data_IF_323891989545
#
_entry.id   IF_323891989545
#
_cell.length_a   1.000
_cell.length_b   1.000
_cell.length_c   1.000
_cell.angle_alpha   90.00
_cell.angle_beta   90.00
_cell.angle_gamma   90.00
#
_symmetry.space_group_name_H-M   'P 1'
#
loop_
_entity.id
_entity.type
_entity.pdbx_description
1 polymer ?
#
# COMPACT_ATOMS: atom_id res chain seq x y z
N UNK A 1 -57.24 43.41 36.84
CA UNK A 1 -56.68 42.41 37.14
C UNK A 1 -56.56 41.36 38.01
N UNK A 2 -56.46 40.33 37.06
CA UNK A 2 -56.24 38.93 37.41
C UNK A 2 -55.36 38.31 37.99
N UNK A 3 -55.33 38.07 39.17
CA UNK A 3 -53.87 37.09 39.74
C UNK A 3 -53.91 35.67 39.41
N UNK A 4 -53.41 35.03 38.11
CA UNK A 4 -52.77 33.73 37.91
C UNK A 4 -52.53 33.13 39.20
N UNK A 5 -52.77 31.98 39.54
CA UNK A 5 -52.08 31.31 40.81
C UNK A 5 -51.11 29.88 39.75
N UNK A 6 -49.72 30.58 40.25
CA UNK A 6 -48.76 30.01 39.85
C UNK A 6 -48.97 28.68 40.40
N UNK A 7 -49.22 27.21 39.88
CA UNK A 7 -49.22 26.14 40.60
C UNK A 7 -47.48 25.91 40.14
N UNK A 8 -46.80 25.55 41.51
CA UNK A 8 -45.49 25.78 42.14
C UNK A 8 -45.69 23.76 41.98
N UNK A 9 -45.13 23.21 41.45
CA UNK A 9 -44.83 21.95 41.12
C UNK A 9 -44.15 21.43 42.36
N UNK A 10 -44.42 21.31 43.83
CA UNK A 10 -43.26 21.18 44.93
C UNK A 10 -42.78 19.53 45.16
N UNK A 11 -42.11 19.19 44.56
CA UNK A 11 -41.98 17.94 44.63
C UNK A 11 -41.23 17.50 46.16
N UNK A 12 -41.71 16.84 47.24
CA UNK A 12 -40.73 16.31 48.32
C UNK A 12 -39.31 15.63 47.57
N UNK A 13 -38.27 15.79 47.79
CA UNK A 13 -37.06 15.51 47.15
C UNK A 13 -36.54 14.46 48.31
N UNK A 14 -37.64 13.28 47.73
CA UNK A 14 -37.28 11.20 48.07
C UNK A 14 -35.68 10.98 47.76
N UNK A 15 -34.86 11.23 47.99
CA UNK A 15 -33.65 10.15 47.52
C UNK A 15 -33.27 10.14 46.32
N UNK A 16 -33.92 10.71 45.08
CA UNK A 16 -33.83 10.28 43.91
C UNK A 16 -32.90 10.95 43.03
N UNK A 17 -31.75 11.75 43.46
CA UNK A 17 -30.71 12.53 42.89
C UNK A 17 -29.65 11.44 42.68
N UNK A 18 -29.48 10.35 44.07
CA UNK A 18 -28.70 9.56 43.69
C UNK A 18 -28.62 8.14 42.46
N UNK A 19 -29.79 7.84 42.46
CA UNK A 19 -30.38 7.55 41.16
C UNK A 19 -29.64 7.71 40.19
N UNK A 20 -30.40 8.99 39.82
CA UNK A 20 -30.40 10.07 38.57
C UNK A 20 -28.80 9.90 38.08
N UNK A 21 -27.57 10.08 39.15
CA UNK A 21 -26.16 9.82 38.95
C UNK A 21 -26.02 8.41 38.37
N UNK A 22 -26.83 7.60 39.19
CA UNK A 22 -26.01 6.10 39.31
C UNK A 22 -26.63 5.19 37.62
N UNK A 23 -28.00 6.19 37.05
CA UNK A 23 -28.26 5.54 36.12
C UNK A 23 -27.05 6.63 34.80
N UNK A 24 -27.41 7.64 34.72
CA UNK A 24 -26.12 8.99 34.53
C UNK A 24 -24.85 7.96 33.59
N UNK A 25 -24.04 7.71 35.09
CA UNK A 25 -23.30 6.61 34.77
C UNK A 25 -23.16 5.05 34.14
N UNK A 26 -24.03 4.31 34.46
CA UNK A 26 -24.19 3.10 33.76
C UNK A 26 -24.68 3.51 32.32
N UNK A 27 -25.57 4.83 31.36
CA UNK A 27 -25.69 5.09 30.12
C UNK A 27 -24.07 5.53 29.41
N UNK A 28 -23.55 6.42 30.70
CA UNK A 28 -21.87 6.69 30.26
C UNK A 28 -20.91 5.44 29.74
N UNK A 29 -20.91 4.53 31.24
CA UNK A 29 -20.33 3.23 30.56
C UNK A 29 -20.79 2.83 29.17
N UNK A 30 -21.78 2.17 29.01
CA UNK A 30 -22.24 1.72 27.98
C UNK A 30 -21.85 2.36 26.63
N UNK A 31 -21.94 3.72 27.15
CA UNK A 31 -22.10 4.80 25.48
C UNK A 31 -20.14 4.53 25.27
N UNK A 32 -19.56 4.54 26.22
CA UNK A 32 -17.88 4.49 26.49
C UNK A 32 -17.48 3.15 25.53
N UNK A 33 -18.28 2.31 25.91
CA UNK A 33 -17.86 0.72 25.64
C UNK A 33 -18.56 0.97 24.18
N UNK A 34 -19.26 1.38 23.84
CA UNK A 34 -19.54 1.32 22.40
C UNK A 34 -18.75 2.00 21.36
N UNK A 35 -18.01 3.47 21.95
CA UNK A 35 -16.91 3.59 21.15
C UNK A 35 -15.59 3.32 20.97
N UNK A 36 -15.18 2.65 21.72
CA UNK A 36 -14.34 1.81 22.23
C UNK A 36 -14.36 0.53 20.88
N UNK A 37 -15.39 0.14 20.85
CA UNK A 37 -15.63 -1.10 19.91
C UNK A 37 -15.59 -0.37 18.35
N UNK A 38 -16.21 0.72 18.09
CA UNK A 38 -16.33 1.18 16.42
C UNK A 38 -14.86 1.97 16.52
N UNK A 39 -13.90 2.27 17.35
CA UNK A 39 -12.66 2.71 17.53
C UNK A 39 -11.86 2.08 16.88
N UNK A 40 -12.09 0.67 17.12
CA UNK A 40 -10.85 -0.50 16.92
C UNK A 40 -10.95 -0.94 15.45
N UNK A 41 -12.39 -0.71 15.27
CA UNK A 41 -12.79 -1.27 13.68
C UNK A 41 -12.40 -0.02 12.80
N UNK A 42 -12.33 1.20 13.25
CA UNK A 42 -12.21 1.89 12.26
C UNK A 42 -10.26 1.91 12.21
N UNK A 43 -9.71 2.14 13.19
CA UNK A 43 -8.17 1.73 13.14
C UNK A 43 -7.70 0.57 12.11
N UNK A 44 -8.27 -0.85 11.94
CA UNK A 44 -8.06 -1.62 11.23
C UNK A 44 -8.16 -1.27 9.78
N UNK A 45 -9.52 -0.95 9.40
CA UNK A 45 -9.47 -0.08 8.23
C UNK A 45 -8.67 0.77 7.19
N UNK A 46 -8.87 2.24 8.51
CA UNK A 46 -7.49 2.74 7.92
C UNK A 46 -6.04 2.25 8.01
N UNK A 47 -5.85 1.04 8.89
CA UNK A 47 -4.19 0.90 8.57
C UNK A 47 -4.40 0.36 7.20
N UNK A 48 -5.31 -0.93 7.31
CA UNK A 48 -5.23 -1.35 5.21
C UNK A 48 -5.35 0.07 4.56
N UNK A 49 -6.01 0.85 4.43
CA UNK A 49 -5.80 2.34 3.75
C UNK A 49 -4.10 2.86 3.69
N UNK A 50 -3.63 3.12 4.48
CA UNK A 50 -2.27 3.63 5.14
C UNK A 50 -1.28 2.43 4.15
N UNK A 51 -1.20 1.60 3.95
CA UNK A 51 -0.42 0.53 3.64
C UNK A 51 -0.38 0.72 2.04
N UNK A 52 -1.68 0.72 1.45
CA UNK A 52 -1.79 1.43 0.12
C UNK A 52 -1.56 2.68 -0.28
N UNK A 53 -1.65 3.67 0.62
CA UNK A 53 -1.15 5.32 0.59
C UNK A 53 0.54 5.11 0.86
N UNK A 54 1.05 3.96 1.20
CA UNK A 54 2.52 3.80 1.08
C UNK A 54 3.12 3.46 0.37
N UNK A 55 2.37 2.45 -0.21
CA UNK A 55 2.61 1.69 -1.51
C UNK A 55 2.71 2.34 -2.73
N UNK A 56 1.73 3.46 -2.87
CA UNK A 56 1.72 4.32 -3.82
C UNK A 56 3.13 5.69 -3.88
N UNK A 57 3.07 6.07 -2.65
CA UNK A 57 4.13 6.80 -2.42
C UNK A 57 5.73 6.03 -2.85
N UNK A 58 5.85 5.02 -2.09
CA UNK A 58 6.96 3.93 -2.94
C UNK A 58 7.12 3.89 -4.60
N UNK A 59 5.34 3.61 -5.20
CA UNK A 59 5.45 3.47 -6.39
C UNK A 59 5.71 5.01 -7.42
N UNK A 60 5.06 5.95 -6.90
CA UNK A 60 5.77 6.91 -7.26
C UNK A 60 7.69 7.89 -7.40
N UNK A 61 7.92 7.58 -6.19
CA UNK A 61 9.00 7.49 -6.37
C UNK A 61 10.02 6.84 -7.00
N UNK A 62 9.77 5.60 -6.92
CA UNK A 62 10.16 4.53 -8.28
C UNK A 62 9.88 5.15 -9.23
N UNK A 63 8.88 5.48 -9.89
CA UNK A 63 8.60 5.78 -11.03
C UNK A 63 9.40 7.21 -11.58
N UNK A 64 9.92 8.08 -10.24
CA UNK A 64 10.02 9.06 -10.81
C UNK A 64 11.78 9.29 -10.69
N UNK A 65 11.99 8.23 -10.44
CA UNK A 65 13.91 7.44 -10.13
C UNK A 65 13.84 7.37 -11.75
N UNK A 66 12.74 6.09 -12.10
CA UNK A 66 13.42 5.73 -13.64
C UNK A 66 13.19 6.66 -14.42
N UNK A 67 11.94 7.31 -14.50
CA UNK A 67 12.13 8.64 -15.65
C UNK A 67 12.76 9.77 -15.54
N UNK A 68 13.91 10.38 -14.08
CA UNK A 68 15.21 11.00 -13.79
C UNK A 68 16.18 10.69 -14.49
N UNK A 69 15.91 8.94 -15.20
CA UNK A 69 17.35 8.46 -15.61
C UNK A 69 17.20 8.27 -17.20
N UNK A 70 17.13 9.38 -17.52
CA UNK A 70 16.80 9.52 -19.27
C UNK A 70 17.62 9.45 -20.57
N UNK A 71 18.71 8.70 -19.51
CA UNK A 71 19.78 8.28 -21.14
C UNK A 71 19.10 6.56 -20.88
N UNK A 72 18.78 6.12 -20.25
CA UNK A 72 17.90 4.79 -20.33
C UNK A 72 16.50 4.90 -21.35
N UNK A 73 16.67 4.26 -22.46
CA UNK A 73 15.53 4.72 -23.48
C UNK A 73 14.59 3.13 -23.12
N UNK A 74 14.71 2.21 -22.99
CA UNK A 74 14.41 0.76 -22.96
C UNK A 74 14.39 0.30 -21.25
N UNK A 75 13.50 0.62 -20.23
CA UNK A 75 13.03 -0.26 -18.94
C UNK A 75 13.22 -1.81 -18.85
N UNK A 76 13.71 -1.99 -19.87
CA UNK A 76 13.94 -3.58 -19.77
C UNK A 76 15.17 -4.25 -18.56
N UNK A 77 16.33 -3.47 -18.69
CA UNK A 77 17.08 -3.03 -17.84
C UNK A 77 16.89 -2.97 -16.13
N UNK A 78 15.54 -2.00 -15.97
CA UNK A 78 15.20 -2.26 -14.76
C UNK A 78 14.67 -3.02 -14.62
N UNK A 79 13.67 -4.03 -15.38
CA UNK A 79 13.10 -4.35 -15.00
C UNK A 79 13.82 -6.07 -15.11
N UNK A 80 15.15 -6.61 -15.63
CA UNK A 80 16.23 -7.55 -15.14
C UNK A 80 16.43 -7.30 -14.08
N UNK A 81 16.73 -6.11 -13.67
CA UNK A 81 17.42 -5.57 -11.96
C UNK A 81 16.07 -5.56 -10.93
N UNK A 82 14.94 -5.23 -10.70
CA UNK A 82 14.13 -5.95 -10.22
C UNK A 82 13.44 -7.55 -10.12
N UNK A 83 13.72 -8.15 -11.48
CA UNK A 83 13.22 -9.48 -11.20
C UNK A 83 14.56 -10.22 -10.64
N UNK A 84 15.74 -10.31 -10.77
CA UNK A 84 16.83 -10.70 -10.20
C UNK A 84 16.93 -10.65 -8.66
N UNK A 85 17.04 -12.15 -8.28
CA UNK A 85 17.08 -12.47 -6.92
C UNK A 85 18.42 -11.46 -5.96
N UNK A 86 19.34 -12.01 -6.99
CA UNK A 86 20.87 -11.29 -6.71
C UNK A 86 20.69 -10.47 -5.73
N UNK A 87 21.59 -10.23 -4.65
CA UNK A 87 22.36 -9.13 -3.60
C UNK A 87 22.47 -8.02 -4.59
N UNK A 88 22.70 -6.96 -5.51
CA UNK A 88 23.59 -6.00 -5.66
C UNK A 88 23.58 -5.53 -4.61
N UNK A 89 25.42 -4.43 -4.77
CA UNK A 89 26.04 -3.65 -3.73
C UNK A 89 25.47 -2.71 -4.57
N UNK A 90 25.00 -1.41 -4.07
CA UNK A 90 25.22 -0.01 -4.74
C UNK A 90 26.51 0.31 -5.11
N UNK A 91 26.33 1.15 -6.82
CA UNK A 91 27.43 1.07 -7.00
C UNK A 91 27.34 2.44 -6.58
N UNK A 92 29.06 2.70 -6.45
CA UNK A 92 29.26 4.72 -5.67
C UNK A 92 29.35 5.63 -7.02
N UNK A 93 28.08 6.27 -6.99
CA UNK A 93 28.30 6.87 -8.42
C UNK A 93 28.56 8.70 -7.89
N UNK A 94 29.05 8.53 -6.84
CA UNK A 94 29.05 10.23 -6.34
C UNK A 94 30.21 10.35 -6.20
N UNK A 95 31.49 9.37 -5.92
CA UNK A 95 33.19 9.14 -6.25
C UNK A 95 34.03 8.59 -7.05
N UNK A 96 32.81 8.05 -7.65
CA UNK A 96 33.69 7.28 -9.49
C UNK A 96 33.30 8.45 -10.43
N UNK A 97 33.70 8.84 -11.68
CA UNK A 97 33.49 9.46 -12.71
C UNK A 97 32.46 9.76 -13.42
N UNK A 98 31.01 9.56 -12.69
CA UNK A 98 29.82 9.15 -12.77
C UNK A 98 29.62 7.69 -13.37
N UNK A 99 28.08 7.24 -13.03
CA UNK A 99 27.70 6.03 -13.07
C UNK A 99 27.08 5.80 -14.56
N UNK A 100 27.38 5.11 -15.62
CA UNK A 100 26.69 5.02 -16.48
C UNK A 100 25.27 4.79 -16.61
N UNK A 101 24.53 5.08 -17.71
CA UNK A 101 22.81 4.48 -17.37
C UNK A 101 22.44 3.51 -16.71
N UNK A 102 23.09 2.21 -16.97
CA UNK A 102 23.05 0.86 -16.24
C UNK A 102 23.37 0.65 -14.90
N UNK A 103 24.33 1.20 -15.18
CA UNK A 103 24.92 1.17 -12.95
C UNK A 103 24.48 2.43 -12.84
N UNK A 104 23.58 3.33 -13.04
CA UNK A 104 22.36 3.98 -11.95
C UNK A 104 21.19 3.15 -11.80
N UNK A 105 20.66 2.67 -13.15
CA UNK A 105 19.52 1.34 -12.91
C UNK A 105 19.78 0.49 -11.69
N UNK A 106 20.93 0.22 -11.79
CA UNK A 106 21.19 -1.45 -10.79
C UNK A 106 21.00 -0.48 -9.42
N UNK A 107 21.97 0.70 -9.21
CA UNK A 107 22.01 1.46 -7.65
C UNK A 107 20.64 2.36 -7.32
N UNK A 108 20.07 2.62 -8.23
CA UNK A 108 18.02 2.63 -7.85
C UNK A 108 17.17 2.01 -7.60
N UNK A 109 17.43 0.63 -8.36
CA UNK A 109 16.76 -0.51 -8.18
C UNK A 109 17.32 -1.13 -6.71
N UNK A 110 18.55 -1.66 -6.09
CA UNK A 110 18.94 -1.48 -4.77
C UNK A 110 18.25 -0.78 -3.91
N UNK A 111 18.74 0.43 -3.78
CA UNK A 111 18.29 1.89 -3.18
C UNK A 111 16.75 1.15 -2.99
N UNK A 112 15.63 1.60 -3.91
CA UNK A 112 14.64 1.30 -3.75
C UNK A 112 14.15 0.14 -3.26
N UNK A 113 14.39 -1.58 -3.36
CA UNK A 113 14.15 -2.53 -3.24
C UNK A 113 14.65 -2.64 -2.00
N UNK A 114 15.69 -2.30 -1.03
CA UNK A 114 15.92 -1.98 -0.02
C UNK A 114 15.08 -0.80 1.00
N UNK A 115 14.67 0.44 0.48
CA UNK A 115 13.59 1.48 1.24
C UNK A 115 12.64 0.72 1.19
N UNK A 116 11.79 -0.30 0.04
CA UNK A 116 10.45 -0.68 0.08
C UNK A 116 10.58 -1.91 1.42
N UNK A 117 11.87 -2.77 1.16
CA UNK A 117 11.99 -3.58 2.31
C UNK A 117 11.93 -3.69 3.57
N UNK A 118 12.42 -2.40 4.35
CA UNK A 118 12.44 -1.61 5.76
C UNK A 118 11.15 -1.30 5.64
N UNK A 119 10.17 -1.26 4.78
CA UNK A 119 8.94 -0.90 5.54
C UNK A 119 7.68 -2.15 5.36
N UNK A 120 8.25 -3.42 4.40
CA UNK A 120 7.27 -4.29 4.62
C UNK A 120 7.16 -4.94 2.93
N UNK A 121 7.76 -3.96 2.22
CA UNK A 121 6.74 -3.98 0.90
C UNK A 121 7.91 -4.68 -0.26
N UNK A 122 6.91 -5.30 -0.93
CA UNK A 122 8.02 -5.69 -2.26
C UNK A 122 7.47 -5.26 -3.60
N UNK A 123 8.49 -4.94 -4.87
CA UNK A 123 8.88 -3.97 -5.60
C UNK A 123 9.06 -5.21 -6.48
N UNK A 124 8.37 -5.36 -7.38
CA UNK A 124 8.82 -5.77 -8.81
C UNK A 124 8.36 -5.42 -10.44
N UNK A 125 8.56 -5.06 -11.41
CA UNK A 125 8.78 -5.16 -12.63
C UNK A 125 8.33 -6.01 -13.58
N UNK A 126 7.74 -5.98 -14.58
CA UNK A 126 6.23 -6.88 -15.39
C UNK A 126 6.52 -6.53 -16.58
N UNK A 127 6.17 -7.00 -18.05
CA UNK A 127 4.97 -6.50 -18.73
C UNK A 127 3.85 -6.21 -18.65
N UNK A 128 3.55 -5.06 -18.79
CA UNK A 128 2.07 -5.06 -17.92
C UNK A 128 0.93 -6.03 -18.71
N UNK A 129 0.49 -6.61 -18.02
CA UNK A 129 -0.66 -7.59 -18.79
C UNK A 129 -2.02 -6.80 -19.17
N UNK A 130 -2.50 -7.62 -20.82
CA UNK A 130 -3.59 -7.25 -21.62
C UNK A 130 -3.54 -5.74 -22.55
N UNK A 131 -2.07 -5.47 -22.82
CA UNK A 131 -1.87 -4.60 -23.50
C UNK A 131 -0.94 -4.87 -24.81
N UNK A 132 -1.32 -5.00 -26.03
CA UNK A 132 -1.52 -5.02 -27.13
C UNK A 132 -0.77 -4.20 -28.32
N UNK A 133 -0.51 -3.23 -27.79
CA UNK A 133 0.84 -1.81 -28.15
C UNK A 133 1.97 -1.97 -27.59
N UNK A 134 2.70 -1.81 -28.85
CA UNK A 134 3.78 -1.86 -28.72
C UNK A 134 4.61 -0.57 -29.03
N UNK A 135 5.31 0.41 -27.91
CA UNK A 135 5.94 2.23 -28.28
C UNK A 135 7.45 1.43 -28.37
N UNK A 136 7.19 1.78 -30.11
CA UNK A 136 8.36 1.02 -30.84
C UNK A 136 9.32 -0.39 -30.85
N UNK A 137 8.51 -1.20 -30.61
CA UNK A 137 8.42 -2.56 -30.58
C UNK A 137 8.56 -3.35 -29.02
N UNK A 138 8.54 -2.36 -28.11
CA UNK A 138 8.64 -2.10 -26.97
C UNK A 138 7.62 -2.70 -25.84
N UNK A 139 7.74 -3.61 -25.01
CA UNK A 139 5.88 -3.93 -24.49
C UNK A 139 6.15 -2.70 -23.06
N UNK A 140 5.16 -1.74 -22.69
CA UNK A 140 4.69 -0.96 -21.57
C UNK A 140 5.14 -1.81 -20.27
N UNK A 141 6.19 -1.19 -19.54
CA UNK A 141 6.28 -1.91 -18.13
C UNK A 141 5.41 -1.52 -17.25
N UNK A 142 5.11 -2.79 -16.15
CA UNK A 142 4.07 -2.38 -15.17
C UNK A 142 5.05 -2.52 -14.05
N UNK A 143 4.99 -1.52 -13.12
CA UNK A 143 5.95 -1.06 -12.08
C UNK A 143 4.90 -2.09 -10.54
N UNK A 144 5.11 -2.77 -9.86
CA UNK A 144 4.39 -3.45 -9.02
C UNK A 144 5.13 -3.03 -7.49
N UNK A 145 4.15 -2.90 -6.43
CA UNK A 145 4.17 -3.06 -5.12
C UNK A 145 3.08 -3.78 -4.45
N UNK A 146 3.81 -4.69 -3.92
CA UNK A 146 2.78 -5.90 -3.14
C UNK A 146 3.22 -5.82 -1.65
N UNK A 147 2.28 -5.88 -0.94
CA UNK A 147 2.46 -6.70 0.77
C UNK A 147 2.02 -7.43 1.60
N UNK A 148 2.13 -7.67 2.70
CA UNK A 148 1.82 -8.96 3.17
C UNK A 148 2.28 -10.35 2.45
N UNK A 149 1.28 -11.40 2.22
CA UNK A 149 1.53 -12.70 1.54
C UNK A 149 1.44 -12.41 -0.28
N UNK A 150 1.18 -11.15 -0.77
CA UNK A 150 1.32 -11.04 -2.06
C UNK A 150 3.01 -10.61 -2.58
N UNK A 151 3.46 -11.06 -3.81
CA UNK A 151 4.20 -11.14 -4.77
C UNK A 151 3.93 -10.52 -5.16
N UNK A 152 5.37 -9.33 -6.03
CA UNK A 152 5.30 -8.22 -6.59
C UNK A 152 5.28 -9.08 -8.34
N UNK A 153 4.96 -10.07 -8.68
CA UNK A 153 5.11 -10.68 -9.82
C UNK A 153 3.84 -11.19 -10.55
N UNK A 154 3.81 -11.64 -11.54
CA UNK A 154 2.39 -12.19 -12.33
C UNK A 154 2.53 -13.53 -12.27
N UNK A 155 1.76 -14.62 -12.19
CA UNK A 155 1.55 -15.78 -12.35
C UNK A 155 2.49 -16.57 -13.11
N UNK A 156 3.17 -15.90 -14.09
CA UNK A 156 3.79 -16.57 -15.37
C UNK A 156 4.98 -17.00 -15.35
N UNK A 157 5.37 -16.40 -14.06
CA UNK A 157 7.45 -16.98 -13.51
C UNK A 157 7.23 -18.46 -12.67
N UNK A 158 6.10 -19.18 -12.74
CA UNK A 158 6.33 -20.06 -11.88
C UNK A 158 6.72 -21.51 -12.47
N UNK A 159 7.84 -21.79 -12.59
CA UNK A 159 8.04 -23.10 -13.14
C UNK A 159 7.69 -23.90 -11.53
N UNK A 160 7.06 -25.08 -11.87
CA UNK A 160 6.38 -25.97 -11.44
C UNK A 160 7.13 -26.75 -9.93
N UNK A 161 7.71 -26.06 -9.31
CA UNK A 161 8.62 -26.59 -8.05
C UNK A 161 8.43 -25.82 -7.09
N UNK A 162 7.25 -26.05 -5.82
CA UNK A 162 7.30 -25.54 -4.72
C UNK A 162 5.98 -26.29 -4.35
N UNK A 163 6.17 -27.96 -4.15
CA UNK A 163 5.11 -28.29 -2.86
C UNK A 163 5.27 -27.26 -1.36
N UNK A 164 4.81 -26.36 -1.14
CA UNK A 164 4.25 -26.05 0.18
C UNK A 164 3.33 -25.04 -0.32
N UNK A 165 1.96 -25.41 0.51
CA UNK A 165 1.06 -24.46 0.92
C UNK A 165 1.24 -23.43 1.95
N UNK A 166 2.29 -22.05 0.80
CA UNK A 166 2.03 -20.78 1.17
C UNK A 166 1.42 -19.99 0.18
N UNK A 167 0.34 -20.04 0.60
CA UNK A 167 -0.59 -19.38 -0.94
C UNK A 167 -0.48 -18.18 -0.90
N UNK A 168 1.01 -18.18 -1.54
CA UNK A 168 1.08 -16.56 -2.15
C UNK A 168 0.60 -16.48 -3.69
N UNK A 169 0.05 -15.00 -2.96
CA UNK A 169 -1.45 -14.27 -4.11
C UNK A 169 -0.29 -13.93 -4.84
N UNK A 170 -0.32 -13.89 -6.04
CA UNK A 170 0.20 -13.24 -6.82
C UNK A 170 -0.60 -12.08 -7.37
N UNK A 171 -0.16 -10.63 -7.68
CA UNK A 171 -0.71 -9.43 -7.69
C UNK A 171 -1.48 -9.61 -9.29
N UNK A 172 -0.89 -9.97 -10.82
CA UNK A 172 -1.91 -10.73 -11.41
C UNK A 172 -2.10 -11.82 -11.72
N UNK A 173 -3.23 -12.50 -12.09
CA UNK A 173 -3.61 -13.78 -12.44
C UNK A 173 -3.07 -14.16 -13.64
N UNK A 174 -3.12 -15.16 -14.12
CA UNK A 174 -2.81 -15.45 -15.80
C UNK A 174 -2.97 -14.86 -17.02
N UNK A 175 -4.58 -14.67 -16.62
CA UNK A 175 -5.02 -13.43 -17.76
C UNK A 175 -4.77 -12.39 -17.57
N UNK A 176 -4.11 -11.69 -16.89
CA UNK A 176 -3.48 -10.46 -16.62
C UNK A 176 -4.69 -9.45 -15.65
N UNK A 177 -5.73 -10.05 -14.87
CA UNK A 177 -6.30 -9.20 -14.23
C UNK A 177 -5.87 -8.96 -12.51
N UNK A 178 -5.90 -8.25 -11.88
CA UNK A 178 -5.84 -8.05 -10.55
C UNK A 178 -6.04 -8.95 -9.79
N UNK A 179 -5.97 -10.21 -8.97
CA UNK A 179 -5.98 -10.76 -8.46
C UNK A 179 -6.59 -10.30 -7.02
N UNK A 180 -8.21 -10.75 -7.05
CA UNK A 180 -9.22 -9.87 -5.98
C UNK A 180 -8.69 -10.17 -4.56
N UNK A 181 -7.54 -10.67 -4.48
CA UNK A 181 -7.34 -11.19 -2.71
C UNK A 181 -5.74 -10.68 -2.58
N UNK A 182 -5.40 -10.19 -3.95
CA UNK A 182 -4.11 -9.51 -3.98
C UNK A 182 -4.16 -7.71 -2.89
N UNK A 183 -2.50 -7.83 -1.83
CA UNK A 183 -2.54 -6.81 -1.56
C UNK A 183 -0.96 -6.21 -2.53
N UNK A 184 -1.32 -5.58 -3.81
CA UNK A 184 -0.81 -4.54 -4.47
C UNK A 184 -1.26 -3.47 -4.80
N UNK A 185 -0.90 -2.70 -5.34
CA UNK A 185 -0.84 -1.64 -6.14
C UNK A 185 0.06 -1.72 -7.15
N UNK A 186 -0.23 -1.02 -8.38
CA UNK A 186 0.40 -1.20 -9.88
C UNK A 186 0.25 0.37 -10.59
N UNK A 187 1.43 0.90 -11.29
CA UNK A 187 1.47 1.23 -12.20
C UNK A 187 1.76 1.34 -13.78
N UNK A 188 1.49 1.56 -14.92
CA UNK A 188 2.08 1.66 -16.05
C UNK A 188 3.37 2.80 -16.20
N UNK A 189 4.13 2.67 -16.98
CA UNK A 189 5.50 2.95 -16.73
C UNK A 189 5.07 3.59 -18.61
N UNK A 190 5.09 4.45 -19.07
CA UNK A 190 5.58 4.62 -20.46
C UNK A 190 6.91 4.89 -21.16
N UNK A 191 7.42 4.61 -21.72
CA UNK A 191 8.71 4.89 -22.30
C UNK A 191 8.90 6.96 -22.88
N UNK A 192 9.81 7.13 -22.47
CA UNK A 192 10.00 8.58 -22.70
C UNK A 192 10.00 8.93 -24.20
N UNK A 193 9.43 8.96 -25.42
CA UNK A 193 10.05 9.34 -26.36
C UNK A 193 10.69 10.12 -26.64
#
# INVERSE_FOLDING_TARGET
MVRDPKLYYGFQQQGLGLMEVLVALFIFSSAALGYAILQGQAMSSTNHSMMRLRALMILNETSERIRTNSQLQDFSIYQQYFNDTGVFEAADCIQSKGCSAEQLARNDVVNLTQHAAEQGFSLGMIDCPGVRERINGVAPKCLIVAWGKTTADNQSGMSQDSKERSESTHCFNAEGSVAKQADCVFARLIDAS
#
